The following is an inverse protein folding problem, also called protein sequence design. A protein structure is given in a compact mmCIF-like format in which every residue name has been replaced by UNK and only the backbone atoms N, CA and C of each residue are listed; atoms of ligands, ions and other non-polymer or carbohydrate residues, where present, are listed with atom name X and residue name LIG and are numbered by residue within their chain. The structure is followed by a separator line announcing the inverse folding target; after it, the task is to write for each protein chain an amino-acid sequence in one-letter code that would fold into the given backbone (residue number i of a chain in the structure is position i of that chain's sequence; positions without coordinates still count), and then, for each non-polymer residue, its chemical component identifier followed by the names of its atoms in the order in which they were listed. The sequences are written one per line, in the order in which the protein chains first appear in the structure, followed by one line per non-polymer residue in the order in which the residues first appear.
data_IF_206720251477
#
_entry.id   IF_206720251477
#
_cell.length_a   1.000
_cell.length_b   1.000
_cell.length_c   1.000
_cell.angle_alpha   90.00
_cell.angle_beta   90.00
_cell.angle_gamma   90.00
#
_symmetry.space_group_name_H-M   'P 1'
#
loop_
_entity.id
_entity.type
_entity.pdbx_description
1 polymer ?
#
# COMPACT_ATOMS: atom_id res chain seq x y z
N UNK A 1 -29.50 24.79 -20.60
CA UNK A 1 -28.66 23.63 -20.28
C UNK A 1 -28.94 22.54 -20.79
N UNK A 2 -28.54 21.90 -22.31
CA UNK A 2 -29.04 20.23 -22.02
C UNK A 2 -28.26 19.47 -21.73
N UNK A 3 -29.14 19.05 -20.64
CA UNK A 3 -28.28 17.84 -19.69
C UNK A 3 -28.58 16.24 -20.80
N UNK A 4 -27.92 15.96 -21.20
CA UNK A 4 -28.02 14.77 -21.92
C UNK A 4 -28.05 13.58 -21.15
N UNK A 5 -29.23 12.74 -21.14
CA UNK A 5 -29.52 11.88 -20.75
C UNK A 5 -28.57 10.70 -20.84
N UNK A 6 -27.98 9.98 -19.69
CA UNK A 6 -26.42 9.24 -19.57
C UNK A 6 -26.32 8.30 -20.50
N UNK A 7 -28.13 7.48 -20.96
CA UNK A 7 -27.73 6.31 -21.80
C UNK A 7 -27.73 6.58 -22.77
N UNK A 8 -27.36 8.02 -23.62
CA UNK A 8 -26.83 8.25 -24.79
C UNK A 8 -25.12 8.82 -24.79
N UNK A 9 -24.67 8.75 -23.50
CA UNK A 9 -23.54 9.52 -23.57
C UNK A 9 -22.16 8.14 -24.03
N UNK A 10 -22.47 6.77 -24.26
CA UNK A 10 -21.87 5.69 -24.68
C UNK A 10 -21.98 5.67 -26.09
N UNK A 11 -22.79 6.54 -26.62
CA UNK A 11 -22.81 6.57 -28.39
C UNK A 11 -21.94 7.97 -28.98
N UNK A 12 -22.14 8.83 -27.98
CA UNK A 12 -21.72 10.61 -28.25
C UNK A 12 -20.34 10.41 -28.37
N UNK A 13 -19.46 9.61 -27.07
CA UNK A 13 -18.43 9.46 -26.96
C UNK A 13 -17.77 8.19 -28.20
N UNK A 14 -18.10 7.49 -28.73
CA UNK A 14 -18.08 7.13 -30.02
C UNK A 14 -18.13 7.55 -31.51
N UNK A 15 -18.88 8.92 -30.89
CA UNK A 15 -19.23 9.39 -32.11
C UNK A 15 -17.68 10.78 -32.24
N UNK A 16 -17.76 11.43 -30.66
CA UNK A 16 -16.46 12.33 -30.86
C UNK A 16 -14.91 11.63 -31.58
N UNK A 17 -14.98 10.51 -30.90
CA UNK A 17 -13.72 9.63 -31.05
C UNK A 17 -13.17 9.57 -32.72
N UNK A 18 -14.99 9.36 -33.45
CA UNK A 18 -14.71 9.12 -35.00
C UNK A 18 -14.69 10.09 -35.72
N UNK A 19 -15.07 11.94 -35.00
CA UNK A 19 -14.64 13.12 -35.65
C UNK A 19 -13.10 13.11 -35.02
N UNK A 20 -12.75 12.77 -34.02
CA UNK A 20 -11.39 13.09 -33.38
C UNK A 20 -10.00 12.47 -34.28
N UNK A 21 -10.28 10.97 -34.98
CA UNK A 21 -9.73 10.27 -35.86
C UNK A 21 -9.91 10.66 -37.12
N UNK A 22 -10.95 11.62 -37.68
CA UNK A 22 -11.33 12.27 -38.91
C UNK A 22 -10.18 13.52 -39.28
N UNK A 23 -9.63 14.34 -37.88
CA UNK A 23 -9.16 15.37 -37.77
C UNK A 23 -8.01 15.21 -38.81
N UNK A 24 -7.09 16.45 -39.52
CA UNK A 24 -5.68 16.04 -39.74
C UNK A 24 -5.01 15.38 -38.39
N UNK A 25 -3.87 14.56 -39.04
CA UNK A 25 -2.90 13.42 -38.00
C UNK A 25 -2.08 14.57 -36.72
N UNK A 26 -1.78 15.57 -37.33
CA UNK A 26 -1.74 17.14 -36.38
C UNK A 26 -2.19 17.48 -35.34
N UNK A 27 -3.14 17.57 -35.37
CA UNK A 27 -4.64 17.77 -34.60
C UNK A 27 -5.61 16.23 -33.81
N UNK A 28 -5.60 15.35 -34.62
CA UNK A 28 -5.93 13.81 -34.03
C UNK A 28 -5.60 13.81 -32.51
N UNK A 29 -4.21 13.57 -32.20
CA UNK A 29 -3.76 13.16 -31.07
C UNK A 29 -4.45 14.58 -30.17
N UNK A 30 -4.33 15.38 -30.26
CA UNK A 30 -4.51 16.49 -29.49
C UNK A 30 -5.97 16.38 -28.98
N UNK A 31 -7.30 16.33 -29.88
CA UNK A 31 -8.72 15.89 -30.15
C UNK A 31 -9.19 14.48 -29.32
N UNK A 32 -8.02 13.63 -29.11
CA UNK A 32 -8.19 12.48 -28.27
C UNK A 32 -7.97 12.62 -26.98
N UNK A 33 -7.02 12.91 -26.56
CA UNK A 33 -5.85 13.31 -25.39
C UNK A 33 -6.97 14.17 -24.92
N UNK A 34 -7.85 14.96 -25.47
CA UNK A 34 -9.09 15.90 -24.54
C UNK A 34 -10.19 15.27 -24.33
N UNK A 35 -10.67 14.71 -25.37
CA UNK A 35 -11.73 13.53 -24.97
C UNK A 35 -11.52 12.86 -23.82
N UNK A 36 -10.47 12.05 -23.66
CA UNK A 36 -9.78 10.73 -22.70
C UNK A 36 -9.67 12.14 -20.90
N UNK A 37 -9.02 13.04 -21.19
CA UNK A 37 -9.19 13.77 -20.06
C UNK A 37 -10.40 14.25 -19.76
N UNK A 38 -11.55 15.13 -20.72
CA UNK A 38 -12.86 15.14 -20.18
C UNK A 38 -13.78 14.07 -19.61
N UNK A 39 -13.39 12.43 -20.30
CA UNK A 39 -14.22 11.70 -19.29
C UNK A 39 -13.50 11.40 -18.14
N UNK A 40 -12.36 11.46 -17.55
CA UNK A 40 -12.10 11.72 -16.21
C UNK A 40 -12.59 12.16 -15.36
N UNK A 41 -12.73 13.54 -15.95
CA UNK A 41 -13.14 14.52 -14.87
C UNK A 41 -15.03 14.63 -15.28
N UNK A 42 -15.84 13.97 -15.93
CA UNK A 42 -17.08 14.07 -15.78
C UNK A 42 -17.14 12.58 -15.23
N UNK A 43 -16.62 11.74 -15.05
CA UNK A 43 -16.80 10.36 -14.60
C UNK A 43 -16.17 9.95 -13.00
N UNK A 44 -15.45 10.44 -12.30
CA UNK A 44 -14.76 10.54 -11.29
C UNK A 44 -14.71 9.44 -10.60
N UNK A 45 -16.41 9.06 -10.31
CA UNK A 45 -16.72 7.58 -9.26
C UNK A 45 -16.55 6.38 -9.55
N UNK A 46 -16.65 6.44 -11.25
CA UNK A 46 -16.68 4.67 -12.07
C UNK A 46 -15.05 4.76 -12.45
N UNK A 47 -14.82 3.38 -11.89
CA UNK A 47 -13.54 2.64 -12.57
C UNK A 47 -13.08 2.91 -13.71
N UNK A 48 -12.09 2.88 -14.15
CA UNK A 48 -11.70 2.38 -15.53
C UNK A 48 -12.28 1.60 -16.19
N UNK A 49 -11.76 0.33 -15.82
CA UNK A 49 -12.75 -0.71 -16.51
C UNK A 49 -14.23 -0.44 -16.97
N UNK A 50 -14.83 0.19 -16.01
CA UNK A 50 -16.40 0.31 -16.44
C UNK A 50 -16.20 1.17 -17.53
N UNK A 51 -15.11 2.31 -17.65
CA UNK A 51 -15.38 3.13 -18.79
C UNK A 51 -14.87 2.69 -19.87
N UNK A 52 -13.75 1.94 -19.63
CA UNK A 52 -12.91 1.05 -21.10
C UNK A 52 -14.36 0.45 -22.03
N UNK A 53 -15.21 -0.39 -21.13
CA UNK A 53 -16.06 -1.72 -21.76
C UNK A 53 -17.25 -0.38 -21.91
N UNK A 54 -17.52 0.50 -21.43
CA UNK A 54 -18.83 1.01 -21.71
C UNK A 54 -18.51 2.24 -23.06
N UNK A 55 -17.70 2.83 -23.54
CA UNK A 55 -17.00 3.14 -24.42
C UNK A 55 -16.57 2.30 -25.66
N UNK A 56 -15.79 1.40 -25.04
CA UNK A 56 -15.29 0.33 -26.34
C UNK A 56 -13.72 1.09 -26.52
N UNK A 57 -13.11 1.31 -25.56
CA UNK A 57 -11.66 1.50 -25.47
C UNK A 57 -10.53 1.15 -25.13
N UNK A 58 -10.15 0.16 -26.53
CA UNK A 58 -9.13 -0.62 -26.45
C UNK A 58 -7.29 0.32 -26.47
N UNK A 59 -7.47 1.02 -26.72
CA UNK A 59 -6.04 1.84 -27.43
C UNK A 59 -5.84 2.81 -26.39
N UNK A 60 -6.72 3.26 -25.08
CA UNK A 60 -5.95 4.11 -24.02
C UNK A 60 -5.17 4.10 -23.28
N UNK A 61 -4.08 2.84 -23.10
CA UNK A 61 -2.91 2.59 -22.68
C UNK A 61 -2.12 3.26 -23.07
N UNK A 62 -1.99 3.83 -24.57
CA UNK A 62 -0.81 4.36 -25.77
C UNK A 62 -1.17 6.15 -25.17
N UNK A 63 -1.84 6.71 -24.41
CA UNK A 63 -2.59 7.62 -24.70
C UNK A 63 -0.93 8.69 -23.29
N UNK A 64 -0.32 9.45 -23.49
CA UNK A 64 0.27 10.40 -22.59
C UNK A 64 -0.27 10.51 -21.34
N UNK A 65 -1.50 11.12 -21.39
CA UNK A 65 -2.47 11.53 -19.94
C UNK A 65 -2.22 9.72 -19.43
N UNK A 66 -3.16 8.78 -19.74
CA UNK A 66 -2.81 7.26 -19.61
C UNK A 66 -1.56 7.11 -18.65
N UNK A 67 -0.72 7.52 -19.30
CA UNK A 67 1.19 7.21 -18.64
C UNK A 67 1.38 7.49 -17.69
N UNK A 68 1.05 8.81 -17.73
CA UNK A 68 0.97 9.84 -17.09
C UNK A 68 0.65 9.55 -15.51
N UNK A 69 -1.08 9.55 -15.39
CA UNK A 69 -1.67 8.99 -13.83
C UNK A 69 -1.39 8.18 -14.06
N UNK A 70 -1.09 6.71 -14.92
CA UNK A 70 -0.43 5.55 -14.50
C UNK A 70 1.22 5.36 -13.70
N UNK A 71 1.69 6.06 -14.16
CA UNK A 71 3.61 6.34 -13.51
C UNK A 71 3.56 7.06 -12.63
N UNK A 72 2.34 8.14 -12.06
CA UNK A 72 2.31 8.61 -10.97
C UNK A 72 1.37 8.00 -9.64
N UNK A 73 0.38 7.24 -9.95
CA UNK A 73 -0.13 6.11 -9.69
C UNK A 73 0.93 5.05 -9.26
N UNK A 74 1.88 4.52 -9.59
CA UNK A 74 2.63 3.57 -9.58
C UNK A 74 3.79 4.34 -8.59
N UNK A 75 4.39 5.31 -8.87
CA UNK A 75 5.68 5.84 -7.75
C UNK A 75 4.71 6.19 -6.68
N UNK A 76 3.73 6.57 -6.60
CA UNK A 76 2.41 6.78 -5.12
C UNK A 76 2.80 5.49 -4.61
N UNK A 77 2.33 4.83 -5.23
CA UNK A 77 2.05 3.20 -4.46
C UNK A 77 3.16 2.70 -4.00
N UNK A 78 4.51 2.68 -4.67
CA UNK A 78 5.86 2.48 -4.22
C UNK A 78 6.55 3.08 -2.99
N UNK A 79 6.02 4.61 -3.47
CA UNK A 79 6.67 5.07 -2.21
C UNK A 79 5.70 4.69 -0.46
N UNK A 80 4.50 4.57 -0.58
CA UNK A 80 3.49 4.27 0.20
C UNK A 80 3.82 3.26 0.50
N UNK A 81 3.64 2.03 -0.15
CA UNK A 81 5.00 0.91 0.39
C UNK A 81 5.63 0.57 1.08
N UNK A 82 6.63 1.34 0.73
CA UNK A 82 8.22 1.24 1.21
C UNK A 82 8.06 2.10 2.19
N UNK A 83 7.42 3.05 2.72
CA UNK A 83 7.52 3.85 3.70
C UNK A 83 7.12 3.21 4.88
N UNK A 84 5.44 2.64 4.78
CA UNK A 84 4.83 1.18 5.38
C UNK A 84 5.62 0.09 5.81
N UNK A 85 6.13 -0.30 4.93
CA UNK A 85 7.12 -1.65 5.53
C UNK A 85 8.10 -1.01 6.05
N UNK A 86 8.92 -0.02 5.86
CA UNK A 86 10.27 0.70 6.77
C UNK A 86 9.36 0.68 8.24
N UNK A 87 8.33 1.18 8.12
CA UNK A 87 7.77 1.79 9.52
C UNK A 87 7.57 0.75 10.19
N UNK A 88 6.51 -0.24 9.74
CA UNK A 88 6.57 -1.82 10.18
C UNK A 88 7.45 -2.66 10.64
N UNK A 89 8.46 -2.32 9.63
CA UNK A 89 9.38 -3.75 9.70
C UNK A 89 10.47 -3.13 11.00
N UNK A 90 10.81 -1.57 11.06
CA UNK A 90 11.59 -0.97 12.08
C UNK A 90 10.68 -1.36 13.88
N UNK A 91 9.13 -1.12 13.74
CA UNK A 91 9.13 -1.32 14.78
C UNK A 91 8.74 -2.65 15.85
N UNK A 92 8.61 -3.73 14.18
CA UNK A 92 8.51 -5.23 14.93
C UNK A 92 9.99 -5.49 15.33
N UNK A 93 11.12 -5.27 14.69
CA UNK A 93 12.77 -5.09 15.04
C UNK A 93 13.28 -4.83 16.53
N UNK A 94 12.56 -3.81 16.58
CA UNK A 94 12.62 -3.28 17.71
C UNK A 94 12.00 -3.76 18.72
N UNK A 95 10.54 -3.69 18.75
CA UNK A 95 9.65 -5.07 19.73
C UNK A 95 10.57 -6.45 19.95
N UNK A 96 10.78 -7.26 18.90
CA UNK A 96 11.51 -8.78 19.09
C UNK A 96 12.81 -8.21 19.77
N UNK A 97 13.88 -7.53 18.87
CA UNK A 97 14.95 -7.38 19.52
C UNK A 97 14.92 -6.93 21.03
N UNK A 98 13.97 -5.80 21.67
CA UNK A 98 13.70 -5.48 23.02
C UNK A 98 13.68 -6.81 23.99
N UNK A 99 12.41 -7.72 23.17
CA UNK A 99 12.18 -8.66 24.28
C UNK A 99 13.45 -9.83 24.25
N UNK A 100 13.77 -10.58 22.85
CA UNK A 100 14.81 -11.14 22.81
C UNK A 100 15.82 -10.70 24.41
N UNK A 101 16.41 -9.15 24.11
CA UNK A 101 17.46 -8.75 24.93
C UNK A 101 17.08 -8.39 26.68
N UNK A 102 15.79 -8.33 26.85
CA UNK A 102 14.94 -8.42 27.78
C UNK A 102 15.28 -10.28 28.52
N UNK A 103 14.91 -11.05 27.80
CA UNK A 103 15.30 -12.93 28.26
C UNK A 103 16.88 -12.87 28.17
N UNK A 104 17.43 -12.46 27.06
CA UNK A 104 18.65 -12.81 27.34
C UNK A 104 19.72 -12.29 28.66
N UNK A 105 18.98 -11.28 29.15
CA UNK A 105 19.80 -10.54 30.11
C UNK A 105 18.91 -11.32 31.49
N UNK A 106 17.88 -11.65 31.82
CA UNK A 106 17.15 -12.36 32.80
C UNK A 106 17.99 -13.53 33.24
N UNK A 107 18.17 -14.82 31.75
CA UNK A 107 18.78 -15.36 32.06
C UNK A 107 20.49 -15.49 32.13
N UNK A 108 20.98 -14.74 31.99
CA UNK A 108 22.24 -14.23 32.83
C UNK A 108 22.42 -14.20 33.91
N UNK A 109 21.53 -12.59 34.72
CA UNK A 109 21.48 -12.76 35.96
C UNK A 109 20.50 -13.86 36.87
N UNK A 110 20.06 -14.43 36.33
CA UNK A 110 19.33 -15.93 37.18
C UNK A 110 20.70 -17.11 37.41
N UNK A 111 21.26 -16.87 36.05
CA UNK A 111 22.62 -17.60 36.39
C UNK A 111 23.61 -17.38 37.09
N UNK A 112 23.70 -16.33 37.43
CA UNK A 112 24.66 -15.81 38.44
C UNK A 112 24.27 -15.34 39.46
N UNK A 113 22.98 -15.85 40.08
CA UNK A 113 22.35 -15.87 40.72
C UNK A 113 21.88 -14.94 41.47
N UNK A 114 21.30 -13.97 41.06
CA UNK A 114 20.73 -12.83 41.25
C UNK A 114 18.77 -13.31 41.88
N UNK A 115 18.65 -12.27 42.49
CA UNK A 115 17.02 -12.46 43.05
C UNK A 115 16.27 -11.85 41.83
N UNK A 116 14.90 -13.34 41.77
CA UNK A 116 14.07 -12.87 40.82
C UNK A 116 13.19 -11.39 41.00
N UNK A 117 13.35 -11.22 42.21
CA UNK A 117 12.61 -9.26 42.47
C UNK A 117 13.82 -8.32 41.36
N UNK A 118 14.69 -8.81 41.84
CA UNK A 118 16.39 -7.56 41.15
C UNK A 118 15.99 -8.33 39.63
N UNK A 119 16.13 -9.20 39.16
CA UNK A 119 16.25 -9.80 38.04
C UNK A 119 14.50 -9.21 37.19
N UNK A 120 13.78 -9.22 37.32
CA UNK A 120 12.49 -8.47 37.50
C UNK A 120 12.54 -7.03 37.11
N UNK A 121 12.80 -6.34 38.10
CA UNK A 121 13.20 -5.10 38.52
C UNK A 121 14.05 -4.29 37.06
N UNK A 122 15.39 -5.35 36.85
CA UNK A 122 16.81 -5.00 36.18
C UNK A 122 16.25 -5.12 34.80
N UNK A 123 15.45 -5.99 33.92
CA UNK A 123 14.92 -7.11 32.94
C UNK A 123 13.49 -5.42 32.29
N UNK A 124 13.17 -5.29 33.55
CA UNK A 124 11.23 -4.81 32.86
C UNK A 124 10.19 -6.13 32.47
N UNK A 125 10.61 -7.19 33.10
CA UNK A 125 10.01 -8.22 33.07
C UNK A 125 9.21 -8.63 34.14
N UNK A 126 7.86 -9.36 34.01
CA UNK A 126 6.87 -9.57 35.60
C UNK A 126 7.94 -10.52 36.54
N UNK A 127 7.49 -10.32 37.42
CA UNK A 127 8.24 -11.55 38.32
C UNK A 127 7.61 -12.76 38.10
N UNK A 128 6.30 -13.08 37.76
CA UNK A 128 6.01 -14.78 37.00
C UNK A 128 6.90 -14.69 35.87
N UNK A 129 6.99 -13.64 35.08
CA UNK A 129 7.64 -14.37 33.73
C UNK A 129 9.24 -14.85 34.02
N UNK A 130 9.92 -14.06 34.64
CA UNK A 130 11.43 -14.22 35.64
C UNK A 130 11.42 -15.72 36.31
N UNK A 131 9.95 -16.05 37.06
CA UNK A 131 9.86 -17.20 37.41
C UNK A 131 9.78 -18.57 36.79
N UNK A 132 8.70 -18.19 35.83
CA UNK A 132 8.91 -19.15 34.80
C UNK A 132 9.89 -19.39 33.44
N UNK A 133 11.03 -18.35 33.66
CA UNK A 133 12.26 -18.37 32.73
C UNK A 133 13.27 -19.20 34.11
N UNK A 134 13.65 -18.88 35.37
CA UNK A 134 13.93 -19.96 36.25
C UNK A 134 13.44 -21.33 36.31
N UNK A 135 12.43 -21.37 36.49
CA UNK A 135 11.92 -22.88 35.54
C UNK A 135 12.03 -24.08 35.33
N UNK A 136 11.94 -23.22 33.61
CA UNK A 136 12.84 -23.88 32.50
C UNK A 136 14.20 -23.76 32.52
N UNK A 137 14.64 -23.04 32.98
CA UNK A 137 16.01 -23.15 33.13
C UNK A 137 16.45 -24.46 33.97
N UNK A 138 15.78 -24.94 34.89
CA UNK A 138 16.00 -25.19 36.02
C UNK A 138 15.81 -26.81 35.47
N UNK A 139 14.53 -27.43 34.65
CA UNK A 139 14.56 -28.39 34.19
C UNK A 139 15.14 -28.52 32.66
N UNK A 140 15.97 -27.54 32.38
CA UNK A 140 17.14 -27.84 31.24
C UNK A 140 18.21 -28.72 31.95
N UNK A 141 18.52 -28.12 32.68
CA UNK A 141 19.30 -28.78 33.92
C UNK A 141 19.45 -29.92 34.68
N UNK A 142 17.99 -30.74 34.25
CA UNK A 142 17.99 -32.14 35.18
C UNK A 142 17.87 -32.68 34.24
N UNK A 143 17.79 -32.73 32.68
CA UNK A 143 17.52 -33.50 31.52
C UNK A 143 19.31 -33.80 30.91
#
# INVERSE_FOLDING_TARGET
MVVEPETNVPQRIKQLERCARALPVAQQRNAVELIEQALVYKFPKRPWRELEVMFGLTEWKQTRFYQEVSAEGYQKGHQEGHQEGRQEGRQEGRQEGGQEKQLEIALKLLELGSSIELVAEGTGLSVEQVQQIQQQLNQSSQN
#
